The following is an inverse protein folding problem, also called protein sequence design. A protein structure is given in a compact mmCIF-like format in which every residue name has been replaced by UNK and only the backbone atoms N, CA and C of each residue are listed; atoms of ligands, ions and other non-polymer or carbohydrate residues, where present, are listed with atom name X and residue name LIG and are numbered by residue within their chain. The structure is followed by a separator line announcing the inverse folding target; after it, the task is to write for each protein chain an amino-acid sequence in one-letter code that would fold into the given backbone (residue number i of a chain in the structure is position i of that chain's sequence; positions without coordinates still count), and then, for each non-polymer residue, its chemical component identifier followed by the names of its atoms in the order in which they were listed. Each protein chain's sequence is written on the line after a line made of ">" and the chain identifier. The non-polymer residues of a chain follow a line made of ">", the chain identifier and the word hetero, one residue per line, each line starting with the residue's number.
data_IF_457869825278
#
_entry.id   IF_457869825278
#
_cell.length_a   1.000
_cell.length_b   1.000
_cell.length_c   1.000
_cell.angle_alpha   90.00
_cell.angle_beta   90.00
_cell.angle_gamma   90.00
#
_symmetry.space_group_name_H-M   'P 1'
#
loop_
_entity.id
_entity.type
_entity.pdbx_description
1 polymer ?
#
# COMPACT_ATOMS: atom_id res chain seq x y z
N UNK A 1 -10.82 2.57 -18.79
CA UNK A 1 -10.35 1.10 -18.84
C UNK A 1 -11.70 -0.27 -18.94
N UNK A 2 -12.71 0.39 -18.14
CA UNK A 2 -14.01 -0.78 -17.71
C UNK A 2 -14.81 -0.94 -19.74
N UNK A 3 -15.20 0.87 -19.63
CA UNK A 3 -15.65 0.61 -21.03
C UNK A 3 -14.57 0.07 -21.95
N UNK A 4 -13.41 -0.03 -22.13
CA UNK A 4 -12.66 -0.55 -23.10
C UNK A 4 -13.33 -2.35 -23.02
N UNK A 5 -13.28 -3.17 -21.67
CA UNK A 5 -13.76 -4.34 -21.92
C UNK A 5 -15.11 -4.07 -22.35
N UNK A 6 -15.92 -3.45 -21.78
CA UNK A 6 -17.17 -3.31 -21.83
C UNK A 6 -17.33 -3.26 -23.74
N UNK A 7 -16.62 -2.35 -24.56
CA UNK A 7 -16.34 -2.34 -25.79
C UNK A 7 -15.64 -3.41 -26.47
N UNK A 8 -14.91 -4.07 -26.39
CA UNK A 8 -14.44 -5.31 -26.82
C UNK A 8 -15.00 -6.37 -26.61
N UNK A 9 -16.02 -6.53 -25.60
CA UNK A 9 -17.29 -7.41 -25.57
C UNK A 9 -18.10 -7.45 -26.57
N UNK A 10 -19.25 -5.99 -26.46
CA UNK A 10 -19.40 -5.81 -27.57
C UNK A 10 -19.14 -6.16 -29.13
N UNK A 11 -17.91 -6.05 -29.19
CA UNK A 11 -17.17 -6.32 -30.50
C UNK A 11 -17.48 -7.73 -30.54
N UNK A 12 -17.02 -8.70 -29.45
CA UNK A 12 -16.70 -10.16 -30.19
C UNK A 12 -18.01 -10.42 -30.02
N UNK A 13 -18.86 -10.83 -29.09
CA UNK A 13 -20.26 -11.24 -29.00
C UNK A 13 -21.47 -10.29 -29.47
N UNK A 14 -21.24 -8.54 -30.00
CA UNK A 14 -22.22 -8.15 -30.35
C UNK A 14 -23.61 -8.28 -29.07
N UNK A 15 -22.63 -8.07 -27.91
CA UNK A 15 -23.77 -7.93 -26.88
C UNK A 15 -23.38 -6.77 -25.94
N UNK A 16 -24.47 -6.13 -24.94
CA UNK A 16 -24.23 -5.24 -24.54
C UNK A 16 -24.09 -5.11 -22.82
N UNK A 17 -22.97 -4.90 -21.81
CA UNK A 17 -22.78 -5.63 -20.65
C UNK A 17 -23.50 -4.36 -19.90
N UNK A 18 -23.57 -3.13 -20.50
CA UNK A 18 -24.12 -1.69 -19.60
C UNK A 18 -25.07 -1.63 -18.81
N UNK A 19 -26.18 -3.10 -19.38
CA UNK A 19 -27.71 -2.61 -18.40
C UNK A 19 -26.90 -4.03 -17.59
N UNK A 20 -26.06 -4.54 -17.50
CA UNK A 20 -25.97 -5.83 -16.34
C UNK A 20 -24.96 -5.16 -15.00
N UNK A 21 -25.87 -4.61 -14.60
CA UNK A 21 -24.67 -3.98 -13.40
C UNK A 21 -23.94 -5.21 -12.86
N UNK A 22 -24.40 -6.55 -12.68
CA UNK A 22 -23.63 -7.58 -11.60
C UNK A 22 -23.00 -8.05 -12.76
N UNK A 23 -22.86 -8.05 -13.91
CA UNK A 23 -21.60 -8.55 -14.90
C UNK A 23 -20.23 -7.05 -14.66
N UNK A 24 -20.98 -5.76 -14.62
CA UNK A 24 -20.07 -4.62 -14.29
C UNK A 24 -19.80 -4.84 -12.78
N UNK A 25 -19.74 -5.43 -11.92
CA UNK A 25 -19.47 -5.02 -10.91
C UNK A 25 -18.60 -7.02 -10.82
N UNK A 26 -18.77 -7.49 -10.98
CA UNK A 26 -17.44 -8.69 -11.05
C UNK A 26 -16.32 -8.73 -12.08
N UNK A 27 -16.77 -7.14 -13.46
CA UNK A 27 -15.58 -7.02 -14.51
C UNK A 27 -14.80 -5.58 -13.38
N UNK A 28 -15.67 -5.26 -12.30
CA UNK A 28 -14.41 -3.93 -11.52
C UNK A 28 -13.73 -4.66 -10.96
N UNK A 29 -14.03 -5.77 -10.10
CA UNK A 29 -13.77 -6.82 -9.42
C UNK A 29 -12.22 -7.41 -9.98
N UNK A 30 -11.99 -7.71 -10.45
CA UNK A 30 -11.18 -8.43 -11.60
C UNK A 30 -10.44 -7.30 -11.97
N UNK A 31 -10.93 -6.53 -12.45
CA UNK A 31 -10.17 -5.00 -13.01
C UNK A 31 -8.92 -4.73 -12.15
N UNK A 32 -9.60 -4.56 -10.96
CA UNK A 32 -8.66 -3.35 -9.61
C UNK A 32 -7.66 -4.95 -9.50
N UNK A 33 -8.22 -6.11 -8.89
CA UNK A 33 -6.93 -7.09 -9.27
C UNK A 33 -5.78 -7.06 -10.41
N UNK A 34 -6.17 -6.69 -11.65
CA UNK A 34 -5.07 -6.80 -13.06
C UNK A 34 -4.79 -5.25 -12.81
N UNK A 35 -5.15 -4.20 -12.24
CA UNK A 35 -4.43 -2.81 -11.88
C UNK A 35 -3.31 -2.97 -11.28
N UNK A 36 -3.85 -3.88 -9.57
CA UNK A 36 -2.53 -3.70 -8.55
C UNK A 36 -1.53 -5.10 -9.11
N UNK A 37 -1.91 -6.02 -9.70
CA UNK A 37 -0.68 -6.73 -10.52
C UNK A 37 0.12 -5.97 -11.31
N UNK A 38 -1.03 -5.34 -12.50
CA UNK A 38 0.07 -3.94 -13.37
C UNK A 38 1.09 -3.15 -12.97
N UNK A 39 0.62 -2.75 -11.50
CA UNK A 39 1.62 -1.78 -10.90
C UNK A 39 3.05 -2.44 -10.56
N UNK A 40 3.19 -4.07 -10.77
CA UNK A 40 4.71 -4.72 -10.72
C UNK A 40 4.87 -5.75 -11.72
N UNK A 41 3.85 -5.99 -12.59
CA UNK A 41 4.09 -6.98 -13.59
C UNK A 41 3.56 -6.03 -14.84
N UNK A 42 4.60 -6.30 -15.68
CA UNK A 42 3.95 -6.13 -17.10
C UNK A 42 2.87 -6.24 -18.33
N UNK A 43 2.46 -7.29 -17.89
CA UNK A 43 1.24 -8.11 -18.37
C UNK A 43 0.30 -8.59 -17.56
N UNK A 44 -0.65 -9.28 -17.75
CA UNK A 44 -1.86 -9.68 -17.08
C UNK A 44 -2.74 -10.56 -17.62
N UNK A 45 -4.05 -10.85 -17.07
CA UNK A 45 -5.22 -11.50 -18.11
C UNK A 45 -6.10 -11.27 -16.93
N UNK A 46 -7.34 -10.61 -17.45
CA UNK A 46 -8.58 -10.70 -17.30
C UNK A 46 -9.38 -11.74 -17.59
N UNK A 47 -10.09 -12.88 -16.77
CA UNK A 47 -10.29 -13.94 -17.06
C UNK A 47 -11.64 -14.23 -16.22
N UNK A 48 -12.77 -14.38 -16.60
CA UNK A 48 -14.32 -14.01 -15.69
C UNK A 48 -15.21 -15.01 -16.57
N UNK A 49 -15.39 -16.33 -15.82
CA UNK A 49 -16.77 -17.28 -16.23
C UNK A 49 -17.52 -16.50 -16.25
N UNK A 50 -18.45 -16.90 -17.17
CA UNK A 50 -20.05 -16.73 -17.44
C UNK A 50 -20.26 -15.21 -17.06
N UNK A 51 -19.64 -14.55 -17.76
CA UNK A 51 -19.14 -13.09 -17.35
C UNK A 51 -21.21 -12.19 -17.40
N UNK A 52 -21.36 -12.66 -18.66
CA UNK A 52 -22.76 -12.42 -19.05
C UNK A 52 -23.61 -13.39 -19.95
N UNK A 53 -24.80 -13.91 -19.72
CA UNK A 53 -25.79 -14.61 -20.73
C UNK A 53 -24.60 -16.23 -20.90
N UNK A 54 -24.07 -16.32 -20.38
CA UNK A 54 -23.09 -17.65 -20.19
C UNK A 54 -21.72 -17.83 -20.88
N UNK A 55 -21.66 -16.62 -21.52
CA UNK A 55 -20.13 -16.06 -21.86
C UNK A 55 -19.44 -15.96 -21.20
N UNK A 56 -18.00 -16.68 -21.67
CA UNK A 56 -16.86 -16.24 -20.44
C UNK A 56 -16.16 -15.26 -21.30
N UNK A 57 -15.62 -14.37 -20.37
CA UNK A 57 -14.39 -13.41 -20.97
C UNK A 57 -13.04 -13.63 -20.58
N UNK A 58 -12.26 -13.67 -21.55
CA UNK A 58 -10.96 -13.60 -21.26
C UNK A 58 -10.33 -11.92 -22.04
N UNK A 59 -9.13 -11.74 -21.40
CA UNK A 59 -8.81 -10.13 -22.24
C UNK A 59 -7.58 -10.26 -21.26
N UNK A 60 -6.62 -9.95 -22.25
CA UNK A 60 -5.31 -9.60 -21.65
C UNK A 60 -4.97 -8.64 -22.11
N UNK A 61 -4.02 -7.76 -20.70
CA UNK A 61 -3.66 -6.40 -20.69
C UNK A 61 -2.37 -6.50 -20.51
N UNK A 62 -1.38 -5.34 -21.25
CA UNK A 62 -0.19 -4.96 -20.86
C UNK A 62 0.08 -3.49 -20.23
N UNK A 63 0.58 -3.48 -19.15
CA UNK A 63 0.98 -2.02 -18.40
C UNK A 63 0.93 -0.99 -19.67
N UNK A 64 1.88 -0.84 -20.51
CA UNK A 64 1.31 -0.12 -21.82
C UNK A 64 0.65 0.56 -22.02
N UNK A 65 -0.38 -0.13 -22.29
CA UNK A 65 -2.14 -0.19 -22.53
C UNK A 65 -2.71 0.44 -21.15
N UNK A 66 -2.62 -0.44 -19.91
CA UNK A 66 -3.30 0.40 -19.17
C UNK A 66 -2.85 2.23 -19.14
N UNK A 67 -1.26 2.29 -19.26
CA UNK A 67 -1.05 3.75 -18.89
C UNK A 67 -1.70 4.44 -19.80
N UNK A 68 -1.53 4.29 -21.57
CA UNK A 68 -1.97 5.07 -22.44
C UNK A 68 -3.53 5.24 -22.25
N UNK A 69 -4.33 4.17 -21.95
CA UNK A 69 -5.41 4.42 -21.40
C UNK A 69 -5.97 5.30 -20.60
N UNK A 70 -5.22 5.80 -19.81
CA UNK A 70 -5.29 6.73 -18.56
C UNK A 70 -4.91 8.16 -18.39
N UNK A 71 -3.91 8.16 -19.66
CA UNK A 71 -3.10 8.85 -20.17
C UNK A 71 -3.93 10.62 -19.38
N UNK A 72 -4.91 10.82 -20.37
CA UNK A 72 -5.84 11.87 -19.87
C UNK A 72 -6.19 12.25 -18.86
N UNK A 73 -6.34 10.95 -17.48
CA UNK A 73 -6.02 11.64 -16.19
C UNK A 73 -4.87 11.97 -15.64
N UNK A 74 -3.93 11.37 -15.88
CA UNK A 74 -2.54 11.44 -15.47
C UNK A 74 -2.41 12.88 -16.07
N UNK A 75 -2.69 13.44 -17.01
CA UNK A 75 -2.55 15.00 -17.12
C UNK A 75 -3.09 15.66 -16.73
N UNK A 76 -4.63 15.51 -16.37
CA UNK A 76 -6.08 16.15 -15.71
C UNK A 76 -4.84 16.37 -14.04
N UNK A 77 -4.69 15.48 -13.79
CA UNK A 77 -3.57 15.64 -12.34
C UNK A 77 -2.41 16.77 -12.26
N UNK A 78 -1.84 16.54 -13.58
CA UNK A 78 -0.37 17.40 -13.38
C UNK A 78 -0.96 19.10 -13.33
N UNK A 79 -1.92 18.81 -14.54
CA UNK A 79 -2.86 19.99 -14.66
C UNK A 79 -3.11 20.81 -13.61
N UNK A 80 -3.76 19.71 -12.45
CA UNK A 80 -4.27 20.56 -10.98
C UNK A 80 -2.94 20.87 -10.24
N UNK A 81 -1.97 20.28 -9.87
CA UNK A 81 -0.70 20.45 -9.60
C UNK A 81 -0.42 21.57 -10.22
N UNK A 82 0.18 21.97 -11.12
CA UNK A 82 0.32 23.42 -11.70
C UNK A 82 -0.03 24.55 -11.37
N UNK A 83 -1.66 24.30 -11.55
CA UNK A 83 -2.64 25.40 -10.59
C UNK A 83 -2.06 25.66 -9.60
N UNK A 84 -2.11 24.84 -8.68
CA UNK A 84 -2.30 24.74 -7.25
C UNK A 84 -0.56 25.65 -6.80
N UNK A 85 0.67 25.27 -7.87
CA UNK A 85 1.63 25.62 -7.68
C UNK A 85 1.72 26.84 -8.10
N UNK A 86 0.97 27.61 -9.19
CA UNK A 86 0.64 29.18 -9.58
C UNK A 86 -0.38 29.99 -8.43
N UNK A 87 -1.22 29.35 -7.81
CA UNK A 87 -2.10 29.68 -6.96
C UNK A 87 -1.47 30.15 -5.60
N UNK A 88 -0.54 29.70 -5.33
CA UNK A 88 0.24 29.77 -4.14
C UNK A 88 1.56 30.54 -4.55
N UNK A 89 1.90 31.03 -5.73
CA UNK A 89 3.10 31.30 -6.19
C UNK A 89 4.28 31.02 -5.94
N UNK A 90 4.21 29.48 -5.85
CA UNK A 90 5.63 28.85 -5.37
C UNK A 90 5.93 28.28 -7.30
N UNK A 91 6.70 28.68 -7.30
CA UNK A 91 8.03 27.94 -8.39
C UNK A 91 8.66 26.77 -8.19
N UNK A 92 8.01 25.59 -9.43
CA UNK A 92 8.89 23.95 -9.41
C UNK A 92 9.40 23.94 -8.64
N UNK A 93 10.92 24.93 -8.88
CA UNK A 93 12.56 24.58 -7.89
C UNK A 93 12.46 24.87 -6.55
N UNK A 94 11.35 25.21 -6.12
CA UNK A 94 11.35 26.10 -4.41
C UNK A 94 10.40 25.24 -3.52
N UNK A 95 10.23 23.69 -4.64
CA UNK A 95 9.12 22.60 -4.27
C UNK A 95 10.79 21.35 -3.40
N UNK A 96 10.53 21.65 -2.22
CA UNK A 96 11.75 20.58 -0.78
C UNK A 96 11.39 19.09 -1.70
N UNK A 97 10.40 18.77 -1.33
CA UNK A 97 9.82 17.50 -1.54
C UNK A 97 8.38 17.32 -1.66
N UNK A 98 8.19 16.35 -2.43
CA UNK A 98 7.20 15.72 -2.63
C UNK A 98 6.30 14.70 -2.44
N UNK A 99 5.63 14.53 -1.70
CA UNK A 99 5.37 13.25 -0.66
C UNK A 99 3.71 12.62 -1.40
N UNK A 100 4.02 11.26 -2.19
CA UNK A 100 3.03 10.82 -2.81
C UNK A 100 1.94 10.08 -1.27
N UNK A 101 1.14 10.68 -1.57
CA UNK A 101 0.02 9.88 -0.59
C UNK A 101 -1.23 8.95 -1.53
N UNK A 102 -1.32 7.95 -1.58
CA UNK A 102 -2.70 7.05 -1.64
C UNK A 102 -2.58 5.93 -2.34
N UNK A 103 -3.02 4.82 -2.71
CA UNK A 103 -2.62 3.64 -3.34
C UNK A 103 -2.92 3.99 -4.72
N UNK A 104 -3.11 4.96 -5.35
CA UNK A 104 -2.88 5.08 -6.92
C UNK A 104 -1.83 5.55 -7.40
N UNK A 105 -0.84 6.19 -6.48
CA UNK A 105 0.55 6.85 -6.65
C UNK A 105 1.41 5.27 -7.35
N UNK A 106 0.96 4.39 -6.74
CA UNK A 106 1.92 3.07 -6.95
C UNK A 106 1.79 2.57 -8.48
N UNK A 107 1.41 3.54 -8.99
CA UNK A 107 1.15 3.36 -10.53
C UNK A 107 2.65 3.80 -11.43
N UNK A 108 3.53 2.75 -12.02
CA UNK A 108 4.91 3.42 -12.76
C UNK A 108 4.63 4.29 -13.18
N UNK A 109 3.52 4.64 -14.09
CA UNK A 109 3.47 6.19 -15.24
C UNK A 109 3.50 7.17 -14.69
N UNK A 110 2.78 7.28 -13.47
CA UNK A 110 2.90 8.80 -12.86
C UNK A 110 4.28 9.31 -12.26
N UNK A 111 5.21 8.70 -11.66
CA UNK A 111 6.59 9.26 -11.35
C UNK A 111 7.15 9.37 -12.50
N UNK A 112 7.26 8.66 -13.30
CA UNK A 112 7.66 9.32 -15.02
C UNK A 112 7.36 9.81 -15.32
N UNK A 113 5.73 10.44 -15.64
CA UNK A 113 5.12 11.78 -16.20
C UNK A 113 5.71 12.93 -15.16
N UNK A 114 5.68 12.72 -13.72
CA UNK A 114 6.37 13.90 -12.81
C UNK A 114 7.62 14.32 -13.48
N UNK A 115 7.91 15.49 -13.80
CA UNK A 115 8.94 16.19 -13.38
C UNK A 115 10.16 16.09 -12.30
N UNK A 116 9.30 15.47 -11.10
CA UNK A 116 10.09 15.93 -9.87
C UNK A 116 10.68 14.68 -9.44
N UNK A 117 12.17 14.94 -8.72
CA UNK A 117 12.48 13.48 -7.88
C UNK A 117 11.35 13.43 -6.63
N UNK A 118 10.80 11.88 -6.97
CA UNK A 118 9.57 11.40 -5.76
C UNK A 118 10.30 9.88 -4.73
N UNK A 119 9.48 10.99 -4.05
CA UNK A 119 9.65 9.82 -2.86
C UNK A 119 8.33 9.00 -1.72
N UNK A 120 8.21 8.22 -1.94
CA UNK A 120 7.67 7.80 -1.44
C UNK A 120 7.28 7.52 0.10
N UNK A 121 5.79 7.67 0.90
CA UNK A 121 6.51 7.59 2.43
C UNK A 121 5.18 6.61 3.16
N UNK A 122 5.63 6.39 4.10
CA UNK A 122 4.82 5.30 5.41
C UNK A 122 3.12 6.17 5.50
N UNK A 123 2.02 5.24 5.22
CA UNK A 123 0.86 6.45 5.27
C UNK A 123 0.15 6.62 6.15
N UNK A 124 0.53 5.62 6.94
CA UNK A 124 0.10 5.72 8.59
C UNK A 124 1.53 5.05 9.33
N UNK A 125 1.21 5.62 10.64
CA UNK A 125 1.95 5.13 11.35
C UNK A 125 1.88 3.61 12.12
N UNK A 126 3.70 2.62 11.97
CA UNK A 126 3.98 0.95 11.98
C UNK A 126 4.14 1.16 13.75
N UNK A 127 3.82 0.12 14.50
CA UNK A 127 4.71 0.31 16.27
C UNK A 127 4.19 -0.69 16.59
N UNK A 128 4.46 -1.05 17.53
CA UNK A 128 3.82 -2.69 18.26
C UNK A 128 3.26 -2.22 20.03
N UNK A 129 2.63 -3.10 20.38
CA UNK A 129 1.98 -2.80 21.56
C UNK A 129 2.63 -3.38 22.54
N UNK A 130 2.71 -2.29 23.91
CA UNK A 130 3.32 -2.29 24.82
C UNK A 130 2.05 -2.69 25.81
N UNK A 131 2.61 -2.44 26.52
CA UNK A 131 1.93 -2.67 28.38
C UNK A 131 0.67 -1.53 28.29
N UNK A 132 -0.60 -2.36 28.48
CA UNK A 132 -1.64 -1.40 29.00
C UNK A 132 -2.35 -1.05 27.75
N UNK A 133 -2.65 -2.07 26.85
CA UNK A 133 -3.33 -1.52 25.17
C UNK A 133 -2.47 -0.39 24.35
N UNK A 134 -0.93 0.18 24.84
CA UNK A 134 -0.66 1.37 24.05
C UNK A 134 0.22 0.65 23.12
N UNK A 135 -0.06 2.07 21.73
CA UNK A 135 0.60 2.20 20.65
C UNK A 135 1.99 2.47 20.62
N UNK A 136 2.98 1.90 20.69
CA UNK A 136 4.25 2.45 20.40
C UNK A 136 4.63 2.36 19.03
N UNK A 137 4.68 3.74 18.46
CA UNK A 137 5.21 4.02 17.11
C UNK A 137 6.62 3.96 17.06
N UNK A 138 6.92 2.89 16.14
CA UNK A 138 8.47 2.72 15.65
C UNK A 138 8.82 3.92 13.95
N UNK A 139 8.38 3.29 13.47
CA UNK A 139 8.13 4.09 12.39
C UNK A 139 6.48 5.08 12.08
N UNK A 140 6.76 6.27 12.52
CA UNK A 140 5.85 7.49 11.78
C UNK A 140 5.11 7.73 10.54
N UNK A 141 4.24 7.63 10.33
CA UNK A 141 3.36 8.00 9.18
C UNK A 141 4.17 9.34 8.62
N UNK A 142 4.00 9.32 6.77
CA UNK A 142 5.03 10.27 6.20
C UNK A 142 6.05 10.16 6.51
N UNK A 143 6.86 9.15 7.18
CA UNK A 143 8.56 8.16 7.07
C UNK A 143 8.89 8.06 5.49
N UNK A 144 9.80 8.66 5.04
CA UNK A 144 10.08 8.45 3.10
C UNK A 144 10.56 6.67 3.43
N UNK A 145 10.49 5.96 2.22
CA UNK A 145 10.42 4.58 2.19
C UNK A 145 11.46 4.72 1.10
N UNK A 146 12.30 3.60 0.89
CA UNK A 146 12.91 2.72 1.81
C UNK A 146 13.11 2.95 3.33
N UNK A 147 12.87 2.72 4.62
CA UNK A 147 13.30 3.13 6.13
C UNK A 147 13.40 2.21 6.44
N UNK A 148 14.39 2.29 7.57
CA UNK A 148 14.23 0.81 9.12
C UNK A 148 14.73 1.93 9.90
N UNK A 149 14.06 1.54 11.20
CA UNK A 149 13.29 1.88 12.33
C UNK A 149 13.67 0.99 13.12
N UNK A 150 14.27 0.93 14.98
CA UNK A 150 14.44 0.03 15.86
C UNK A 150 14.13 1.25 17.35
N UNK A 151 13.37 0.15 18.29
CA UNK A 151 12.92 0.45 19.06
C UNK A 151 13.73 -0.98 19.94
N UNK A 152 13.89 -0.28 21.03
CA UNK A 152 14.89 -1.37 22.42
C UNK A 152 13.44 -1.32 23.32
N UNK A 153 12.87 -2.91 23.29
CA UNK A 153 11.73 -2.95 24.42
C UNK A 153 12.61 -3.83 25.63
N UNK A 154 11.82 -4.01 26.90
CA UNK A 154 12.22 -4.73 27.90
C UNK A 154 10.86 -5.83 28.53
N UNK A 155 11.34 -6.77 29.37
CA UNK A 155 10.60 -7.44 30.04
C UNK A 155 9.52 -6.92 31.15
N UNK A 156 8.36 -7.07 30.81
CA UNK A 156 7.23 -6.54 31.85
C UNK A 156 7.33 -7.59 33.32
N UNK A 157 7.47 -8.55 33.43
CA UNK A 157 7.67 -9.76 34.58
C UNK A 157 8.55 -10.47 34.82
N UNK A 158 8.96 -10.51 35.88
CA UNK A 158 10.35 -11.72 36.63
C UNK A 158 10.37 -12.75 35.74
N UNK A 159 11.44 -12.96 35.43
CA UNK A 159 11.63 -14.14 34.71
C UNK A 159 11.08 -14.71 33.71
N UNK A 160 10.30 -13.53 32.84
CA UNK A 160 9.70 -13.48 31.70
C UNK A 160 10.40 -14.76 30.33
N UNK A 161 10.04 -15.69 30.07
CA UNK A 161 10.93 -16.47 29.02
C UNK A 161 9.88 -16.32 27.58
N UNK A 162 8.98 -15.51 27.74
CA UNK A 162 8.55 -15.39 26.77
C UNK A 162 7.63 -14.38 25.89
N UNK A 163 7.36 -13.73 25.19
CA UNK A 163 6.82 -12.33 24.99
C UNK A 163 5.71 -12.55 23.72
N UNK A 164 4.72 -11.60 23.34
CA UNK A 164 3.78 -11.91 22.30
C UNK A 164 4.19 -10.47 21.83
N UNK A 165 5.42 -10.34 20.49
CA UNK A 165 4.99 -8.98 19.04
C UNK A 165 4.21 -8.96 18.46
N UNK A 166 2.82 -7.64 19.08
CA UNK A 166 1.99 -7.71 18.14
C UNK A 166 2.44 -6.54 17.35
N UNK A 167 2.26 -5.99 15.88
CA UNK A 167 2.45 -5.05 15.13
C UNK A 167 1.28 -4.65 14.43
N UNK A 168 1.21 -3.28 15.14
CA UNK A 168 0.23 -2.55 14.37
C UNK A 168 0.02 -1.38 13.55
N UNK A 169 -1.24 -1.32 12.86
CA UNK A 169 -0.66 0.30 11.55
C UNK A 169 -2.19 0.84 12.17
N UNK A 170 -1.84 2.21 12.19
CA UNK A 170 -2.87 3.75 12.45
C UNK A 170 -2.14 4.15 13.63
N UNK A 171 -3.16 5.48 14.06
CA UNK A 171 -2.66 6.70 14.50
C UNK A 171 -3.37 6.37 16.02
N UNK A 172 -4.64 5.73 16.49
CA UNK A 172 -4.65 5.50 17.49
C UNK A 172 -3.28 5.28 18.68
N UNK A 173 -3.77 5.94 19.89
CA UNK A 173 -2.94 5.95 21.05
C UNK A 173 -2.92 4.41 21.64
N UNK A 174 -4.32 4.06 21.66
CA UNK A 174 -5.26 2.62 21.97
C UNK A 174 -4.54 1.35 20.47
N UNK A 175 -3.70 0.55 20.94
CA UNK A 175 -3.67 -0.52 20.16
C UNK A 175 -4.61 -1.60 19.05
N UNK A 176 -5.48 -1.72 20.26
CA UNK A 176 -6.85 -2.06 20.18
C UNK A 176 -7.82 -1.82 18.73
N UNK A 177 -7.73 -0.03 18.90
CA UNK A 177 -8.27 0.71 18.21
C UNK A 177 -7.74 1.15 16.40
N UNK A 178 -6.21 0.11 16.44
CA UNK A 178 -5.46 0.48 15.26
C UNK A 178 -5.52 -1.05 14.52
N UNK A 179 -5.21 -1.21 13.42
CA UNK A 179 -5.24 -2.31 12.25
C UNK A 179 -4.17 -3.75 12.60
N UNK A 180 -4.28 -4.42 13.30
CA UNK A 180 -3.47 -5.42 13.62
C UNK A 180 -2.60 -6.33 12.01
N UNK A 181 -1.63 -6.05 12.16
CA UNK A 181 -0.62 -6.78 10.80
C UNK A 181 -0.10 -8.01 11.51
N UNK A 182 0.12 -8.22 12.12
CA UNK A 182 0.47 -9.22 12.55
C UNK A 182 1.04 -9.85 13.90
N UNK A 183 1.37 -11.00 14.37
CA UNK A 183 1.28 -11.12 15.72
C UNK A 183 2.66 -12.66 15.98
N UNK A 184 3.84 -11.83 16.60
CA UNK A 184 4.96 -13.16 16.48
C UNK A 184 4.73 -13.34 18.06
N UNK A 185 5.39 -14.76 18.16
CA UNK A 185 5.81 -14.93 19.49
C UNK A 185 7.20 -15.11 19.65
N UNK A 186 7.93 -14.18 20.85
CA UNK A 186 9.29 -14.59 20.86
C UNK A 186 9.88 -15.29 22.16
N UNK A 187 9.65 -16.69 21.83
CA UNK A 187 10.52 -17.36 22.85
C UNK A 187 11.97 -17.30 23.51
N UNK A 188 12.89 -18.15 24.56
CA UNK A 188 13.92 -17.61 24.50
C UNK A 188 14.70 -16.89 25.65
N UNK A 189 13.45 -16.03 25.96
CA UNK A 189 13.90 -14.73 26.76
C UNK A 189 14.87 -15.12 28.23
N UNK A 190 16.18 -15.16 28.46
CA UNK A 190 16.67 -15.37 29.37
C UNK A 190 16.24 -15.00 30.97
N UNK A 191 15.92 -15.88 31.76
CA UNK A 191 15.14 -15.52 32.75
C UNK A 191 16.34 -14.38 33.68
N UNK A 192 15.80 -13.28 33.85
CA UNK A 192 15.89 -12.14 34.71
C UNK A 192 15.25 -11.28 35.29
N UNK A 193 15.39 -10.57 36.03
CA UNK A 193 14.10 -9.40 36.93
C UNK A 193 13.47 -9.00 35.68
N UNK A 194 12.19 -8.50 35.89
CA UNK A 194 11.38 -7.57 35.22
C UNK A 194 11.95 -6.21 34.70
N UNK A 195 12.63 -5.22 33.32
CA UNK A 195 13.02 -5.09 33.09
C UNK A 195 14.41 -5.28 32.67
N UNK A 196 15.09 -6.22 33.08
CA UNK A 196 16.75 -6.54 32.43
C UNK A 196 16.84 -6.74 31.28
N UNK A 197 16.04 -7.78 31.03
CA UNK A 197 16.29 -8.10 29.13
C UNK A 197 15.42 -7.24 28.55
N UNK A 198 16.71 -6.99 27.56
CA UNK A 198 16.79 -5.84 26.25
C UNK A 198 16.45 -6.78 25.34
N UNK A 199 15.20 -5.91 24.68
CA UNK A 199 15.05 -6.74 22.74
C UNK A 199 14.63 -6.09 21.94
N UNK A 200 15.72 -5.64 21.13
CA UNK A 200 15.60 -4.98 19.80
C UNK A 200 14.41 -5.17 19.00
N UNK A 201 13.64 -4.45 18.43
CA UNK A 201 12.91 -4.58 17.79
C UNK A 201 12.99 -3.96 16.31
N UNK A 202 13.20 -4.30 15.08
CA UNK A 202 13.08 -3.36 14.10
C UNK A 202 12.48 -3.73 13.06
N UNK A 203 11.91 -2.64 12.87
CA UNK A 203 10.95 -2.29 11.31
C UNK A 203 11.56 -1.93 10.43
N UNK A 204 11.24 -2.46 9.29
CA UNK A 204 12.42 -2.29 7.92
C UNK A 204 10.68 -2.01 6.45
N UNK A 205 10.97 -1.09 6.21
CA UNK A 205 9.49 -0.75 4.85
C UNK A 205 10.91 -0.12 3.86
N UNK A 206 10.57 -1.74 2.77
CA UNK A 206 11.35 -1.15 1.52
C UNK A 206 10.55 -0.58 0.47
N UNK A 207 11.26 -0.33 -0.89
CA UNK A 207 10.82 0.59 -1.82
C UNK A 207 9.24 0.14 -2.25
N UNK A 208 8.98 -1.40 -1.72
CA UNK A 208 7.76 -1.97 -2.32
C UNK A 208 6.62 -0.80 -1.28
N UNK A 209 6.90 -0.88 -0.12
CA UNK A 209 5.85 -0.59 1.27
C UNK A 209 6.12 -1.93 1.52
N UNK A 210 6.38 -2.78 1.84
CA UNK A 210 6.54 -4.35 2.26
C UNK A 210 7.33 -4.06 3.59
N UNK A 211 6.53 -4.16 4.81
CA UNK A 211 6.98 -4.40 6.25
C UNK A 211 7.98 -5.43 6.62
N UNK A 212 8.71 -5.50 7.11
CA UNK A 212 9.92 -6.90 7.32
C UNK A 212 10.13 -6.26 9.00
N UNK A 213 9.98 -7.52 9.72
CA UNK A 213 9.88 -7.38 11.46
C UNK A 213 11.47 -8.36 11.32
N UNK A 214 11.77 -7.57 12.60
CA UNK A 214 13.12 -8.63 12.80
C UNK A 214 13.46 -8.25 14.25
N UNK A 215 13.97 -9.47 14.97
CA UNK A 215 14.26 -8.78 16.21
C UNK A 215 16.21 -9.07 16.69
N UNK A 216 16.74 -8.14 17.61
CA UNK A 216 17.88 -8.07 17.69
C UNK A 216 17.72 -8.85 19.56
N UNK A 217 18.88 -9.62 19.82
CA UNK A 217 19.02 -9.90 21.19
C UNK A 217 20.31 -8.73 21.52
N UNK A 218 20.39 -8.03 22.82
CA UNK A 218 21.48 -7.57 23.62
C UNK A 218 22.06 -8.34 24.73
#
# INVERSE_FOLDING_TARGET
>A
MIQQCVLEFKRRWNKDLTDNLKALGRLKFEYEKAKRILSTTTQTSIEIDCLHERIDFSMRFTRARFEDLNMDSFKKCIRTVEKCLLDATIHKSSVDEIILVGGSTRIPKWPKCSRFGVIDVAPLSRGIETRGDKMSVVISRNTPIPTKKSKTYVTTRDNQSYMSLNVFQGERSRSTNNHLLGKFGISGIPLAPKGFSEIGVCLEIDANGILTVTRRYY
#
